data_IF_044570449937
#
_entry.id   IF_044570449937
#
_cell.length_a   1.000
_cell.length_b   1.000
_cell.length_c   1.000
_cell.angle_alpha   90.00
_cell.angle_beta   90.00
_cell.angle_gamma   90.00
#
_symmetry.space_group_name_H-M   'P 1'
#
loop_
_entity.id
_entity.type
_entity.pdbx_description
1 polymer ?
#
# COMPACT_ATOMS: atom_id res chain seq x y z
N UNK A 1 -14.42 2.63 -9.70
CA UNK A 1 -14.04 4.23 -9.94
C UNK A 1 -12.73 3.53 -10.29
N UNK A 2 -11.60 4.79 -11.07
CA UNK A 2 -10.59 4.66 -11.34
C UNK A 2 -9.57 5.36 -9.75
N UNK A 3 -8.61 3.96 -9.53
CA UNK A 3 -7.35 4.31 -8.73
C UNK A 3 -6.79 5.63 -9.26
N UNK A 4 -7.66 7.27 -7.80
CA UNK A 4 -6.24 7.80 -8.39
C UNK A 4 -5.25 7.75 -8.44
N UNK A 5 -4.28 8.27 -9.27
CA UNK A 5 -2.63 7.43 -9.41
C UNK A 5 -2.22 8.66 -8.27
N UNK A 6 -0.97 8.34 -7.23
CA UNK A 6 -0.44 8.94 -6.72
C UNK A 6 0.27 10.16 -6.55
N UNK A 7 -0.31 11.12 -6.01
CA UNK A 7 0.44 12.95 -6.03
C UNK A 7 1.23 13.12 -5.36
N UNK A 8 3.05 13.21 -5.70
CA UNK A 8 4.01 13.51 -5.32
C UNK A 8 4.01 15.29 -5.04
N UNK A 9 3.21 15.69 -3.44
CA UNK A 9 4.18 16.70 -3.26
C UNK A 9 5.25 17.65 -2.58
N UNK A 10 5.65 18.50 -2.79
CA UNK A 10 7.27 18.97 -1.89
C UNK A 10 6.12 19.66 -0.57
N UNK A 11 6.12 19.57 0.61
CA UNK A 11 5.72 20.23 2.32
C UNK A 11 7.01 20.90 2.54
N UNK A 12 7.02 22.03 3.07
CA UNK A 12 7.93 22.67 4.15
C UNK A 12 7.62 21.76 5.28
N UNK A 13 8.44 21.29 6.07
CA UNK A 13 8.55 20.94 7.15
C UNK A 13 9.89 21.53 8.37
N UNK A 14 10.16 21.23 9.56
CA UNK A 14 10.78 22.16 9.78
C UNK A 14 12.21 22.01 10.01
N UNK A 15 12.57 21.18 9.25
CA UNK A 15 13.58 20.70 8.62
C UNK A 15 14.32 20.44 7.41
N UNK A 16 13.43 21.45 6.52
CA UNK A 16 13.42 21.80 4.85
C UNK A 16 12.23 21.77 4.25
N UNK A 17 12.49 21.44 2.59
CA UNK A 17 11.32 20.94 1.94
C UNK A 17 11.84 19.05 2.39
N UNK A 18 10.66 18.73 2.44
CA UNK A 18 10.53 17.03 2.27
C UNK A 18 9.41 16.79 1.09
N UNK A 19 10.02 16.00 -0.10
CA UNK A 19 8.90 15.05 -0.94
C UNK A 19 7.71 13.78 0.04
N UNK A 20 6.74 14.23 -0.49
CA UNK A 20 5.74 13.28 0.19
C UNK A 20 4.34 12.59 -0.94
N UNK A 21 4.58 11.97 -1.27
CA UNK A 21 3.99 10.74 -1.89
C UNK A 21 1.96 10.44 -1.33
N UNK A 22 1.47 11.15 -1.73
CA UNK A 22 -0.21 10.98 -1.11
C UNK A 22 -0.75 9.63 -2.34
N UNK A 23 -0.89 8.76 -1.08
CA UNK A 23 -1.86 7.53 -2.09
C UNK A 23 -3.50 7.46 -1.86
N UNK A 24 -3.97 6.67 -2.62
CA UNK A 24 -5.26 7.07 -2.33
C UNK A 24 -6.26 5.91 -1.31
N UNK A 25 -6.76 6.81 -0.33
CA UNK A 25 -7.33 5.58 0.96
C UNK A 25 -7.84 4.59 0.84
N UNK A 26 -8.73 4.40 -0.46
CA UNK A 26 -8.92 3.22 -0.50
C UNK A 26 -8.25 1.99 -1.48
N UNK A 27 -7.01 2.39 -2.19
CA UNK A 27 -6.22 1.22 -2.06
C UNK A 27 -5.27 1.27 -0.77
N UNK A 28 -4.94 2.09 -0.25
CA UNK A 28 -4.64 1.71 1.36
C UNK A 28 -5.77 0.63 2.07
N UNK A 29 -6.72 1.23 2.20
CA UNK A 29 -7.77 0.06 3.09
C UNK A 29 -8.09 -1.37 2.73
N UNK A 30 -7.62 -1.33 1.10
CA UNK A 30 -8.07 -2.59 0.33
C UNK A 30 -6.76 -3.56 0.53
N UNK A 31 -5.39 -2.80 1.09
CA UNK A 31 -4.47 -3.60 1.25
C UNK A 31 -4.43 -4.28 2.48
N UNK A 32 -4.93 -3.47 3.12
CA UNK A 32 -5.23 -3.79 5.00
C UNK A 32 -6.45 -4.91 4.84
N UNK A 33 -7.16 -4.86 4.28
CA UNK A 33 -8.25 -5.59 3.93
C UNK A 33 -7.89 -7.01 3.85
N UNK A 34 -7.06 -7.32 2.70
CA UNK A 34 -5.90 -8.34 1.97
C UNK A 34 -5.33 -9.25 3.53
N UNK A 35 -4.57 -8.45 4.27
CA UNK A 35 -4.10 -8.40 5.05
C UNK A 35 -4.43 -9.32 6.57
N UNK A 36 -5.73 -8.61 6.90
CA UNK A 36 -6.67 -9.27 7.71
C UNK A 36 -7.13 -10.47 7.19
N UNK A 37 -7.67 -10.43 5.95
CA UNK A 37 -8.63 -11.65 5.30
C UNK A 37 -7.45 -12.81 5.20
N UNK A 38 -5.98 -12.62 5.38
CA UNK A 38 -4.97 -13.37 5.20
C UNK A 38 -4.50 -14.35 6.46
N UNK A 39 -4.61 -12.86 7.75
CA UNK A 39 -4.32 -13.57 9.02
C UNK A 39 -5.75 -14.55 9.30
N UNK A 40 -7.14 -14.52 9.08
CA UNK A 40 -7.86 -15.48 9.12
C UNK A 40 -8.12 -16.12 8.80
N UNK A 41 -7.29 -16.50 7.69
CA UNK A 41 -7.29 -17.65 6.61
C UNK A 41 -6.82 -19.10 7.49
N UNK A 42 -7.84 -19.93 7.01
CA UNK A 42 -7.47 -21.33 7.83
C UNK A 42 -6.36 -21.48 8.10
N UNK A 43 -5.40 -22.59 8.91
CA UNK A 43 -3.97 -22.62 9.29
C UNK A 43 -3.70 -23.20 8.42
N UNK A 44 -4.06 -24.20 7.84
CA UNK A 44 -3.05 -24.42 6.72
C UNK A 44 -2.68 -23.65 5.41
N UNK A 45 -3.46 -22.88 5.22
CA UNK A 45 -3.83 -22.03 4.19
C UNK A 45 -2.96 -20.54 4.59
N UNK A 46 -2.96 -20.27 5.94
CA UNK A 46 -2.73 -18.83 6.43
C UNK A 46 -0.91 -18.72 6.20
N UNK A 47 -0.45 -19.45 6.27
CA UNK A 47 1.26 -19.07 5.72
C UNK A 47 1.05 -18.99 3.92
N UNK A 48 0.11 -19.32 3.34
CA UNK A 48 0.57 -18.85 1.64
C UNK A 48 -0.55 -17.40 1.64
N UNK A 49 -1.32 -16.94 1.93
CA UNK A 49 -2.53 -16.26 2.45
C UNK A 49 -1.64 -15.03 2.76
N UNK A 50 -0.86 -15.24 3.77
CA UNK A 50 -0.31 -14.07 4.46
C UNK A 50 1.21 -13.57 3.17
N UNK A 51 1.87 -14.70 2.49
CA UNK A 51 2.66 -14.62 1.67
C UNK A 51 2.12 -13.88 0.67
N UNK A 52 1.24 -14.48 -0.03
CA UNK A 52 0.46 -13.32 -0.98
C UNK A 52 0.10 -12.06 -0.84
N UNK A 53 -0.43 -11.85 0.46
CA UNK A 53 -0.84 -10.48 0.83
C UNK A 53 0.34 -9.47 0.69
N UNK A 54 1.27 -10.04 1.39
CA UNK A 54 2.79 -8.95 1.02
C UNK A 54 3.37 -9.08 0.00
N UNK A 55 3.87 -10.16 -0.99
CA UNK A 55 3.66 -10.15 -2.08
C UNK A 55 3.02 -8.84 -3.08
N UNK A 56 1.20 -8.59 -2.88
CA UNK A 56 0.78 -7.71 -3.39
C UNK A 56 1.11 -6.40 -2.98
N UNK A 57 1.71 -6.27 -1.45
CA UNK A 57 2.00 -4.98 -0.83
C UNK A 57 2.87 -4.60 -1.21
N UNK A 58 4.28 -5.12 -1.77
CA UNK A 58 5.36 -5.08 -2.03
C UNK A 58 5.57 -4.38 -3.68
N UNK A 59 3.90 -5.46 -4.50
CA UNK A 59 4.34 -4.61 -5.55
C UNK A 59 3.37 -3.53 -5.97
N UNK A 60 2.34 -3.11 -5.09
CA UNK A 60 2.10 -1.60 -5.09
C UNK A 60 2.80 -0.57 -4.63
N UNK A 61 3.76 -0.69 -3.54
CA UNK A 61 4.66 0.26 -3.06
C UNK A 61 5.37 0.62 -4.35
N UNK A 62 5.88 -0.58 -5.14
CA UNK A 62 6.69 -0.57 -6.36
C UNK A 62 5.89 0.43 -7.52
N UNK A 63 4.64 0.18 -8.15
CA UNK A 63 3.89 0.74 -8.49
C UNK A 63 3.87 2.19 -8.43
N UNK A 64 3.21 2.56 -7.29
CA UNK A 64 3.74 3.79 -6.13
C UNK A 64 4.46 4.73 -6.07
N UNK A 65 5.81 4.07 -5.88
CA UNK A 65 6.97 4.85 -6.30
C UNK A 65 7.64 4.92 -7.47
N UNK A 66 7.13 4.11 -8.58
CA UNK A 66 7.42 4.23 -10.21
C UNK A 66 6.63 5.67 -10.32
N UNK A 67 5.29 5.92 -9.94
CA UNK A 67 4.32 6.57 -10.40
C UNK A 67 4.74 8.27 -10.21
N UNK A 68 5.84 8.02 -8.95
CA UNK A 68 6.19 9.60 -8.36
C UNK A 68 7.34 10.11 -8.90
#
# INVERSE_FOLDING_TARGET
MPIASPITITRDCPRGTEQVTLVDLRAVEALIGTFTSALDAPPHLQPTAINYARALAELRLLEWGAAA
#
